data_IF_241938390785
#
_entry.id   IF_241938390785
#
_cell.length_a   1.000
_cell.length_b   1.000
_cell.length_c   1.000
_cell.angle_alpha   90.00
_cell.angle_beta   90.00
_cell.angle_gamma   90.00
#
_symmetry.space_group_name_H-M   'P 1'
#
loop_
_entity.id
_entity.type
_entity.pdbx_description
1 polymer ?
#
# COMPACT_ATOMS: atom_id res chain seq x y z
N UNK A 1 -73.61 3.71 60.42
CA UNK A 1 -72.65 3.01 61.70
C UNK A 1 -71.57 2.70 61.53
N UNK A 2 -70.23 2.84 61.52
CA UNK A 2 -69.55 3.63 62.73
C UNK A 2 -68.48 4.11 62.27
N UNK A 3 -67.96 5.41 62.77
CA UNK A 3 -67.01 6.42 62.83
C UNK A 3 -65.63 5.13 63.87
N UNK A 4 -64.46 5.55 63.01
CA UNK A 4 -63.15 5.45 64.58
C UNK A 4 -62.18 6.42 63.84
N UNK A 5 -61.53 7.30 65.00
CA UNK A 5 -60.81 8.27 64.84
C UNK A 5 -59.56 7.66 64.74
N UNK A 6 -58.71 8.69 64.09
CA UNK A 6 -56.67 9.24 64.59
C UNK A 6 -55.87 8.64 64.96
N UNK A 7 -55.15 8.26 64.12
CA UNK A 7 -53.57 9.09 64.70
C UNK A 7 -52.73 9.09 63.50
N UNK A 8 -52.18 10.59 63.70
CA UNK A 8 -50.28 11.20 62.76
C UNK A 8 -48.98 10.65 63.56
N UNK A 9 -48.53 10.10 62.71
CA UNK A 9 -46.85 10.63 62.68
C UNK A 9 -46.19 10.09 61.28
N UNK A 10 -44.98 11.18 61.67
CA UNK A 10 -44.11 11.24 59.89
C UNK A 10 -42.37 10.49 60.03
N UNK A 11 -42.24 10.04 59.48
CA UNK A 11 -40.76 9.93 59.21
C UNK A 11 -40.76 9.01 57.93
N UNK A 12 -40.07 9.90 56.55
CA UNK A 12 -38.69 9.89 56.32
C UNK A 12 -38.07 9.33 55.10
N UNK A 13 -37.84 9.97 53.89
CA UNK A 13 -36.88 10.27 53.39
C UNK A 13 -36.50 8.64 52.63
N UNK A 14 -36.76 9.01 51.16
CA UNK A 14 -35.74 7.24 50.91
C UNK A 14 -36.33 7.49 49.04
N UNK A 15 -36.03 8.74 48.61
CA UNK A 15 -35.90 8.84 47.02
C UNK A 15 -34.77 7.95 46.67
N UNK A 16 -34.87 6.74 46.49
CA UNK A 16 -33.69 5.88 45.35
C UNK A 16 -33.93 6.38 44.00
N UNK A 17 -32.72 7.30 43.32
CA UNK A 17 -32.80 7.65 42.28
C UNK A 17 -31.90 6.23 41.67
N UNK A 18 -32.43 5.67 41.21
CA UNK A 18 -31.79 4.32 40.51
C UNK A 18 -31.16 4.74 39.06
N UNK A 19 -29.62 5.59 39.12
CA UNK A 19 -29.23 5.44 37.92
C UNK A 19 -28.69 3.76 37.73
N UNK A 20 -29.04 3.50 36.76
CA UNK A 20 -28.53 2.38 36.15
C UNK A 20 -27.38 2.92 35.66
N UNK A 21 -26.62 3.09 35.95
CA UNK A 21 -24.98 2.82 35.15
C UNK A 21 -24.65 1.46 34.02
N UNK A 22 -25.54 1.48 33.02
CA UNK A 22 -24.76 0.41 32.15
C UNK A 22 -23.30 0.40 31.85
N UNK A 23 -22.35 -0.46 32.74
CA UNK A 23 -21.22 -0.77 32.70
C UNK A 23 -21.17 -1.50 30.80
N UNK A 24 -21.13 -0.54 30.08
CA UNK A 24 -20.30 -1.33 28.91
C UNK A 24 -19.18 -2.50 29.21
N UNK A 25 -19.13 -3.71 29.56
CA UNK A 25 -18.02 -4.19 29.75
C UNK A 25 -17.52 -4.16 28.21
N UNK A 26 -16.22 -4.01 28.22
CA UNK A 26 -15.19 -4.17 26.93
C UNK A 26 -14.90 -5.61 26.95
N UNK A 27 -15.68 -6.36 26.07
CA UNK A 27 -15.16 -7.86 25.77
C UNK A 27 -14.07 -7.97 26.41
N UNK A 28 -13.48 -9.12 27.43
CA UNK A 28 -12.20 -9.73 27.80
C UNK A 28 -11.06 -10.61 26.33
N UNK A 29 -10.22 -9.52 26.36
CA UNK A 29 -9.34 -10.04 24.81
C UNK A 29 -9.17 -11.23 24.74
N UNK A 30 -9.94 -12.44 25.47
CA UNK A 30 -9.87 -13.65 25.32
C UNK A 30 -11.07 -14.02 24.20
N UNK A 31 -12.18 -12.97 24.09
CA UNK A 31 -12.97 -13.15 23.28
C UNK A 31 -12.38 -13.09 22.07
N UNK A 32 -11.80 -12.10 21.42
CA UNK A 32 -11.24 -11.16 20.59
C UNK A 32 -10.61 -12.24 19.95
N UNK A 33 -9.45 -12.61 20.69
CA UNK A 33 -8.65 -13.94 20.22
C UNK A 33 -9.66 -15.50 19.41
N UNK A 34 -10.85 -15.49 20.33
CA UNK A 34 -11.63 -16.73 19.80
C UNK A 34 -11.98 -16.41 18.38
N UNK A 35 -12.51 -14.89 18.63
CA UNK A 35 -13.57 -14.49 16.89
C UNK A 35 -12.66 -14.66 15.79
N UNK A 36 -11.21 -14.06 16.16
CA UNK A 36 -10.11 -14.08 15.15
C UNK A 36 -9.92 -15.23 14.33
N UNK A 37 -9.33 -16.62 15.70
CA UNK A 37 -9.22 -17.59 15.02
C UNK A 37 -9.95 -18.23 14.50
N UNK A 38 -11.61 -18.21 14.94
CA UNK A 38 -12.46 -18.64 14.02
C UNK A 38 -12.72 -17.90 12.68
N UNK A 39 -12.44 -16.74 12.44
CA UNK A 39 -12.73 -16.15 11.50
C UNK A 39 -11.30 -16.40 10.44
N UNK A 40 -10.15 -16.40 10.94
CA UNK A 40 -9.08 -16.60 10.08
C UNK A 40 -9.20 -18.14 9.69
N UNK A 41 -9.73 -19.24 10.18
CA UNK A 41 -9.54 -20.48 9.92
C UNK A 41 -10.92 -20.62 8.95
N UNK A 42 -12.08 -19.96 8.77
CA UNK A 42 -13.07 -19.90 8.47
C UNK A 42 -12.49 -19.31 6.81
N UNK A 43 -11.56 -18.30 6.61
CA UNK A 43 -11.56 -17.56 5.18
C UNK A 43 -10.31 -18.61 4.85
N UNK A 44 -9.70 -19.24 5.53
CA UNK A 44 -9.02 -19.88 5.24
C UNK A 44 -9.09 -21.53 4.20
N UNK A 45 -10.07 -21.76 4.90
CA UNK A 45 -11.16 -22.77 4.49
C UNK A 45 -12.11 -22.48 2.97
N UNK A 46 -12.70 -21.31 3.18
CA UNK A 46 -13.06 -20.77 2.04
C UNK A 46 -12.54 -20.32 0.70
N UNK A 47 -11.37 -20.18 1.21
CA UNK A 47 -9.91 -20.12 -0.27
C UNK A 47 -9.50 -21.47 -0.31
N UNK A 48 -9.46 -22.56 0.01
CA UNK A 48 -9.38 -23.61 -0.20
C UNK A 48 -8.19 -24.35 0.42
N UNK A 49 -8.22 -23.99 1.77
CA UNK A 49 -7.12 -24.54 2.71
C UNK A 49 -5.62 -24.98 2.45
N UNK A 50 -5.52 -25.63 2.54
CA UNK A 50 -3.90 -26.32 2.18
C UNK A 50 -3.51 -26.92 0.97
N UNK A 51 -4.88 -26.73 0.13
CA UNK A 51 -4.73 -27.01 -1.55
C UNK A 51 -4.43 -25.23 -2.29
N UNK A 52 -5.01 -24.33 -1.61
CA UNK A 52 -4.75 -23.23 -2.06
C UNK A 52 -3.29 -23.12 -2.29
N UNK A 53 -2.73 -21.68 -3.10
CA UNK A 53 -1.64 -20.69 -2.72
C UNK A 53 -1.43 -20.50 -1.82
N UNK A 54 -2.28 -20.27 -0.06
CA UNK A 54 -1.42 -20.09 1.04
C UNK A 54 -0.79 -21.47 1.19
N UNK A 55 -0.93 -22.77 0.88
CA UNK A 55 -0.70 -24.01 1.45
C UNK A 55 -0.91 -24.14 2.48
N UNK A 56 -0.07 -24.69 3.91
CA UNK A 56 -0.06 -25.37 5.10
C UNK A 56 -0.06 -23.91 6.32
N UNK A 57 -0.86 -23.60 7.01
CA UNK A 57 -0.21 -22.96 8.12
C UNK A 57 0.95 -23.02 8.37
N UNK A 58 1.16 -21.87 8.98
CA UNK A 58 2.82 -21.73 9.68
C UNK A 58 2.66 -21.24 11.11
N UNK A 59 2.53 -21.94 12.12
CA UNK A 59 2.21 -21.77 13.54
C UNK A 59 0.82 -21.09 13.52
N UNK A 60 0.22 -20.92 14.82
CA UNK A 60 -0.84 -20.47 15.43
C UNK A 60 -1.33 -18.87 15.13
N UNK A 61 -2.51 -18.29 15.18
CA UNK A 61 -2.52 -17.00 14.59
C UNK A 61 -1.84 -16.52 16.40
N UNK A 62 -1.87 -15.28 15.94
CA UNK A 62 -0.89 -14.32 17.05
C UNK A 62 -1.69 -12.73 16.96
N UNK A 63 -1.53 -11.78 17.71
CA UNK A 63 -1.84 -10.43 17.83
C UNK A 63 -1.01 -9.41 16.51
N UNK A 64 -1.68 -9.14 15.77
CA UNK A 64 -1.42 -8.41 14.91
C UNK A 64 -1.70 -6.95 14.47
N UNK A 65 -0.77 -5.94 14.98
CA UNK A 65 -1.76 -4.30 15.45
C UNK A 65 -2.70 -4.19 16.41
N UNK A 66 -2.95 -2.74 16.53
CA UNK A 66 -3.42 -3.02 17.72
C UNK A 66 -4.60 -3.63 18.06
N UNK A 67 -5.50 -4.11 17.24
CA UNK A 67 -6.72 -4.87 17.89
C UNK A 67 -6.94 -6.13 16.89
N UNK A 68 -5.89 -6.65 16.31
CA UNK A 68 -6.44 -7.83 15.08
C UNK A 68 -5.74 -8.72 15.43
N UNK A 69 -5.70 -9.97 14.38
CA UNK A 69 -4.54 -10.80 14.62
C UNK A 69 -4.44 -11.26 13.10
N UNK A 70 -3.39 -11.85 12.84
CA UNK A 70 -2.72 -12.80 11.88
C UNK A 70 -2.12 -14.20 12.02
N UNK A 71 -2.13 -14.95 11.02
CA UNK A 71 -1.36 -16.33 10.89
C UNK A 71 -1.01 -16.18 9.26
N UNK A 72 0.07 -16.71 9.72
CA UNK A 72 1.07 -17.35 8.79
C UNK A 72 0.86 -18.63 7.68
N UNK A 73 1.07 -18.61 6.26
CA UNK A 73 1.27 -19.73 5.72
C UNK A 73 2.09 -19.88 4.40
N UNK A 74 2.39 -20.74 4.11
CA UNK A 74 3.61 -20.88 3.13
C UNK A 74 4.04 -19.92 2.32
N UNK A 75 2.46 -19.83 1.70
CA UNK A 75 2.61 -18.61 0.23
C UNK A 75 1.94 -17.16 0.54
N UNK A 76 1.33 -16.84 2.33
CA UNK A 76 1.12 -15.75 2.14
C UNK A 76 0.72 -15.72 3.95
N UNK A 77 -0.24 -14.45 4.01
CA UNK A 77 -1.06 -14.39 5.13
C UNK A 77 -2.53 -13.80 5.28
N UNK A 78 -3.46 -14.63 6.48
CA UNK A 78 -4.47 -13.92 6.70
C UNK A 78 -4.09 -13.33 7.90
N UNK A 79 -4.75 -12.02 7.30
CA UNK A 79 -5.17 -11.18 8.11
C UNK A 79 -6.57 -10.84 8.79
N UNK A 80 -6.27 -10.24 10.11
CA UNK A 80 -8.14 -9.97 10.80
C UNK A 80 -7.84 -8.73 11.47
N UNK A 81 -8.67 -7.92 11.27
CA UNK A 81 -9.30 -7.10 12.18
C UNK A 81 -10.97 -7.28 12.34
N UNK A 82 -11.51 -6.81 13.73
CA UNK A 82 -13.37 -6.31 13.90
C UNK A 82 -14.08 -6.00 12.98
N UNK A 83 -13.54 -5.17 12.70
CA UNK A 83 -13.85 -4.21 11.62
C UNK A 83 -13.80 -4.36 9.70
N UNK A 84 -12.55 -5.38 9.71
CA UNK A 84 -12.44 -5.67 8.29
C UNK A 84 -12.66 -6.98 7.72
N UNK A 85 -12.90 -8.01 9.19
CA UNK A 85 -12.93 -9.25 8.65
C UNK A 85 -11.44 -9.91 8.58
N UNK A 86 -11.50 -11.39 8.36
CA UNK A 86 -10.47 -11.55 7.75
C UNK A 86 -9.80 -11.64 5.94
N UNK A 87 -8.84 -11.22 6.43
CA UNK A 87 -8.41 -11.00 4.79
C UNK A 87 -7.73 -11.59 4.24
N UNK A 88 -7.18 -12.25 3.14
CA UNK A 88 -5.81 -12.64 2.52
C UNK A 88 -4.82 -11.98 1.80
N UNK A 89 -3.48 -12.05 1.77
CA UNK A 89 -2.51 -11.43 1.39
C UNK A 89 -1.29 -12.09 0.60
N UNK A 90 -0.83 -11.80 -0.35
CA UNK A 90 0.32 -12.69 -0.84
C UNK A 90 1.56 -12.01 -1.59
N UNK A 91 2.59 -12.69 -1.43
CA UNK A 91 3.85 -12.33 -2.18
C UNK A 91 4.28 -11.00 -2.26
N UNK A 92 4.29 -9.98 -3.69
CA UNK A 92 4.90 -8.76 -3.24
C UNK A 92 3.61 -7.17 -2.47
N UNK A 93 2.58 -7.78 -2.67
CA UNK A 93 2.01 -6.76 -1.78
C UNK A 93 2.30 -6.79 -0.26
N UNK A 94 2.23 -8.35 0.32
CA UNK A 94 2.46 -8.72 1.76
C UNK A 94 3.78 -7.88 1.88
N UNK A 95 4.35 -8.44 1.44
CA UNK A 95 6.03 -8.07 1.44
C UNK A 95 6.17 -6.42 1.71
N UNK A 96 5.43 -5.78 0.61
CA UNK A 96 5.45 -4.22 0.75
C UNK A 96 4.52 -3.74 2.38
N UNK A 97 3.42 -4.56 2.78
CA UNK A 97 2.58 -3.82 3.80
C UNK A 97 3.29 -4.46 4.74
N UNK A 98 3.78 -5.52 5.01
CA UNK A 98 5.22 -5.69 6.33
C UNK A 98 6.30 -4.38 6.51
N UNK A 99 7.02 -4.20 4.96
CA UNK A 99 8.10 -3.36 5.24
C UNK A 99 7.72 -2.60 5.34
N UNK A 100 6.30 -1.72 5.12
CA UNK A 100 5.55 -0.47 5.60
C UNK A 100 5.09 -0.12 6.88
N UNK A 101 5.19 -1.43 7.55
CA UNK A 101 4.84 -1.32 9.27
C UNK A 101 3.52 -2.28 9.48
N UNK A 102 2.65 -2.80 8.55
CA UNK A 102 1.86 -3.52 8.46
C UNK A 102 0.65 -2.97 9.22
N UNK A 103 -0.24 -3.20 9.98
CA UNK A 103 -1.76 -2.52 10.38
C UNK A 103 -1.18 -1.55 11.07
N UNK A 104 -0.07 -1.52 12.00
CA UNK A 104 0.12 -0.22 13.02
C UNK A 104 0.65 0.82 11.84
N UNK A 105 1.15 0.68 10.84
CA UNK A 105 1.01 1.75 9.70
C UNK A 105 0.04 1.73 8.60
N UNK A 106 -0.82 1.31 8.05
CA UNK A 106 -1.58 1.01 6.92
C UNK A 106 -3.01 0.64 7.42
N UNK A 107 -2.89 0.15 8.78
CA UNK A 107 -4.26 -0.10 8.89
C UNK A 107 -4.49 -1.68 8.58
N UNK A 108 -5.72 -2.62 8.87
CA UNK A 108 -6.01 -3.54 8.17
C UNK A 108 -6.39 -4.06 6.68
N UNK A 109 -6.14 -4.89 5.78
CA UNK A 109 -6.98 -5.05 4.67
C UNK A 109 -8.06 -5.09 4.91
N UNK A 110 -8.70 -4.53 3.78
CA UNK A 110 -10.26 -3.86 3.74
C UNK A 110 -10.44 -5.00 2.55
N UNK A 111 -9.66 -5.50 1.18
CA UNK A 111 -10.57 -6.84 0.67
C UNK A 111 -8.80 -7.71 0.38
N UNK A 112 -9.77 -9.24 0.29
CA UNK A 112 -8.77 -10.56 -0.09
C UNK A 112 -8.13 -9.12 -1.20
N UNK A 113 -6.48 -10.05 -1.46
CA UNK A 113 -5.55 -9.50 -2.47
C UNK A 113 -6.34 -10.28 -3.84
N UNK A 114 -7.10 -9.30 -4.90
CA UNK A 114 -7.32 -9.17 -5.79
C UNK A 114 -6.67 -8.63 -7.23
N UNK A 115 -7.48 -9.55 -8.22
CA UNK A 115 -6.89 -9.11 -9.72
C UNK A 115 -7.22 -7.23 -9.33
N UNK A 116 -6.59 -6.40 -10.10
CA UNK A 116 -7.07 -4.38 -10.41
C UNK A 116 -8.88 -5.17 -11.05
N UNK A 117 -9.42 -4.15 -11.24
CA UNK A 117 -10.33 -3.98 -11.45
C UNK A 117 -10.04 -2.96 -12.84
N UNK A 118 -9.19 -2.59 -13.00
CA UNK A 118 -8.10 -1.79 -14.16
C UNK A 118 -6.83 -2.05 -14.57
N UNK A 119 -6.10 -2.25 -15.53
CA UNK A 119 -5.03 -2.82 -15.93
C UNK A 119 -5.68 -4.68 -15.34
N UNK A 120 -5.77 -5.31 -16.52
CA UNK A 120 -5.99 -7.26 -16.01
C UNK A 120 -4.88 -7.81 -15.65
N UNK A 121 -3.69 -7.35 -15.57
CA UNK A 121 -2.75 -8.44 -14.76
C UNK A 121 -2.26 -7.84 -13.20
N UNK A 122 -2.69 -6.14 -12.77
CA UNK A 122 -2.21 -5.86 -12.17
C UNK A 122 -2.91 -6.68 -10.95
N UNK A 123 -2.42 -5.99 -9.32
CA UNK A 123 -3.11 -6.37 -8.53
C UNK A 123 -2.91 -5.16 -7.64
N UNK A 124 -3.98 -5.62 -6.43
CA UNK A 124 -4.31 -4.13 -5.19
C UNK A 124 -4.89 -4.85 -3.64
N UNK A 125 -4.03 -4.47 -3.24
CA UNK A 125 -5.32 -4.43 -1.61
C UNK A 125 -5.24 -3.39 -1.16
N UNK A 126 -6.56 -2.90 -0.37
CA UNK A 126 -6.65 -1.42 0.47
C UNK A 126 -7.10 -1.84 1.38
N UNK A 127 -6.33 -0.68 2.11
CA UNK A 127 -6.35 -0.98 3.74
C UNK A 127 -6.87 0.44 4.63
N UNK A 128 -7.30 0.06 5.90
CA UNK A 128 -7.74 1.09 6.78
C UNK A 128 -7.54 2.11 7.68
N UNK A 129 -6.33 2.50 6.66
CA UNK A 129 -5.56 3.67 6.65
C UNK A 129 -6.56 4.94 6.98
N UNK A 130 -6.41 5.99 8.16
CA UNK A 130 -7.51 6.75 8.15
C UNK A 130 -7.37 7.69 6.32
N UNK A 131 -5.97 8.01 6.12
CA UNK A 131 -6.16 9.02 4.54
C UNK A 131 -6.81 8.20 3.82
N UNK A 132 -7.11 6.87 3.89
CA UNK A 132 -6.87 5.62 2.67
C UNK A 132 -5.84 5.48 1.67
N UNK A 133 -5.40 3.85 1.94
CA UNK A 133 -4.29 3.21 1.39
C UNK A 133 -4.40 2.28 0.30
N UNK A 134 -3.27 2.09 -0.73
CA UNK A 134 -3.75 0.84 -1.31
C UNK A 134 -2.08 0.53 -1.89
N UNK A 135 -2.31 -0.51 -1.54
CA UNK A 135 -0.83 -0.60 -2.23
C UNK A 135 -1.37 -1.38 -3.69
N UNK A 136 -0.93 -1.41 -4.91
CA UNK A 136 -0.77 -1.78 -6.44
C UNK A 136 0.20 -2.31 -6.63
N UNK A 137 -0.03 -3.44 -7.12
CA UNK A 137 1.39 -4.15 -7.78
C UNK A 137 1.04 -4.41 -9.23
N UNK A 138 2.01 -4.31 -9.96
CA UNK A 138 1.89 -4.90 -11.47
C UNK A 138 3.10 -5.27 -12.01
N UNK A 139 3.25 -6.23 -12.79
CA UNK A 139 4.68 -7.17 -13.55
C UNK A 139 5.57 -5.96 -13.82
N UNK A 140 5.04 -4.95 -14.49
CA UNK A 140 6.56 -4.10 -14.57
C UNK A 140 7.17 -3.39 -13.61
N UNK A 141 6.19 -3.01 -12.53
CA UNK A 141 7.02 -1.98 -11.50
C UNK A 141 6.53 -2.35 -9.86
N UNK A 142 6.14 -3.78 -9.67
CA UNK A 142 6.27 -3.87 -8.50
C UNK A 142 5.14 -3.31 -7.70
N UNK A 143 5.28 -3.16 -6.09
CA UNK A 143 4.51 -3.31 -5.34
C UNK A 143 4.80 -1.48 -4.67
N UNK A 144 3.62 -0.47 -5.00
CA UNK A 144 3.76 0.39 -4.71
C UNK A 144 2.88 1.29 -3.55
N UNK A 145 2.61 1.68 -2.79
CA UNK A 145 1.95 2.49 -1.88
C UNK A 145 1.59 3.58 -2.57
N UNK A 146 0.09 4.01 -2.70
CA UNK A 146 -0.62 4.94 -2.97
C UNK A 146 -1.59 5.42 -2.13
N UNK A 147 -0.95 6.21 -1.53
CA UNK A 147 -2.36 7.04 -0.07
C UNK A 147 -2.83 8.75 0.01
N UNK A 148 -3.61 8.59 0.79
CA UNK A 148 -4.48 9.97 1.03
C UNK A 148 -4.69 10.69 -0.23
N UNK A 149 -4.71 12.24 -0.59
CA UNK A 149 -5.02 12.65 -2.00
C UNK A 149 -4.74 12.21 -2.75
N UNK A 150 -3.12 11.54 -3.22
CA UNK A 150 -2.98 11.48 -4.11
C UNK A 150 -3.73 10.21 -4.62
N UNK A 151 -4.18 8.94 -3.93
CA UNK A 151 -4.98 7.88 -3.98
C UNK A 151 -6.12 8.23 -4.95
N UNK A 152 -6.94 9.57 -4.04
CA UNK A 152 -8.29 10.04 -4.67
C UNK A 152 -7.73 10.54 -5.65
N UNK A 153 -6.60 11.84 -6.18
CA UNK A 153 -6.49 11.90 -7.56
C UNK A 153 -6.96 10.66 -8.71
N UNK A 154 -5.43 9.37 -8.45
CA UNK A 154 -5.42 8.40 -9.25
C UNK A 154 -6.62 7.50 -9.52
N UNK A 155 -7.50 7.27 -8.43
CA UNK A 155 -9.04 6.79 -8.51
C UNK A 155 -9.53 7.86 -9.49
N UNK A 156 -9.83 9.01 -9.80
CA UNK A 156 -10.70 10.08 -10.25
C UNK A 156 -9.65 9.89 -11.72
N UNK A 157 -9.09 9.76 -11.79
CA UNK A 157 -8.28 9.82 -13.13
C UNK A 157 -8.04 8.20 -13.82
N UNK A 158 -9.16 7.32 -13.50
CA UNK A 158 -9.03 5.88 -13.94
C UNK A 158 -7.69 5.10 -13.49
N UNK A 159 -7.17 5.66 -12.35
CA UNK A 159 -5.79 4.69 -11.98
C UNK A 159 -4.77 4.32 -13.25
N UNK A 160 -4.26 2.66 -13.17
CA UNK A 160 -3.61 2.38 -13.91
C UNK A 160 -3.82 2.31 -15.68
N UNK A 161 -5.14 2.53 -15.65
CA UNK A 161 -5.85 2.39 -16.66
C UNK A 161 -5.84 3.90 -17.56
N UNK A 162 -5.90 5.17 -16.55
CA UNK A 162 -5.38 6.24 -17.12
C UNK A 162 -4.31 6.86 -17.39
N UNK A 163 -4.16 8.19 -17.42
CA UNK A 163 -3.21 9.28 -17.48
C UNK A 163 -2.03 9.30 -16.72
N UNK A 164 -2.38 8.83 -15.66
CA UNK A 164 -1.08 8.94 -14.59
C UNK A 164 -0.41 7.20 -14.97
N UNK A 165 -1.04 6.31 -15.68
CA UNK A 165 -0.54 5.16 -15.49
C UNK A 165 -0.46 4.28 -13.92
N UNK A 166 0.11 3.46 -14.19
CA UNK A 166 0.45 2.65 -12.06
C UNK A 166 1.79 3.41 -11.87
N UNK A 167 1.65 3.20 -9.91
CA UNK A 167 2.88 4.14 -9.75
C UNK A 167 4.14 3.30 -9.78
N UNK A 168 5.24 4.16 -9.70
CA UNK A 168 6.19 3.43 -9.89
C UNK A 168 7.09 3.99 -8.40
N UNK A 169 6.98 4.61 -7.42
CA UNK A 169 7.28 4.83 -6.01
C UNK A 169 6.19 4.90 -4.99
N UNK A 170 6.64 5.00 -3.88
CA UNK A 170 5.62 5.02 -2.82
C UNK A 170 5.22 6.55 -2.84
N UNK A 171 4.06 6.72 -2.10
CA UNK A 171 3.59 8.13 -1.56
C UNK A 171 4.40 8.58 -0.90
N UNK A 172 5.00 9.56 -0.87
CA UNK A 172 5.86 10.16 0.21
C UNK A 172 5.16 11.12 1.52
N UNK A 173 5.05 11.69 2.23
CA UNK A 173 4.38 12.51 3.23
C UNK A 173 4.99 13.37 3.81
N UNK A 174 5.67 14.60 3.51
CA UNK A 174 7.07 15.27 4.38
C UNK A 174 6.11 17.04 4.16
N UNK A 175 6.00 17.45 5.43
CA UNK A 175 5.38 18.44 5.82
C UNK A 175 3.94 19.00 5.41
N UNK A 176 3.35 17.83 5.46
CA UNK A 176 1.88 17.79 4.86
C UNK A 176 1.84 17.54 3.56
N UNK A 177 2.92 17.83 2.55
CA UNK A 177 2.75 17.54 1.47
C UNK A 177 2.98 16.16 0.87
N UNK A 178 2.10 15.70 -0.05
CA UNK A 178 1.94 14.64 0.13
C UNK A 178 2.80 14.58 -1.69
N UNK A 179 3.79 13.55 -2.10
CA UNK A 179 4.30 13.17 -3.52
C UNK A 179 4.58 11.70 -3.96
N UNK A 180 4.35 11.50 -5.48
CA UNK A 180 4.40 10.58 -5.74
C UNK A 180 4.75 10.59 -7.52
N UNK A 181 5.74 9.48 -8.20
CA UNK A 181 5.68 9.24 -9.51
C UNK A 181 4.69 7.91 -10.33
N UNK A 182 4.57 7.59 -11.66
CA UNK A 182 3.64 7.18 -12.08
C UNK A 182 4.29 7.07 -13.41
N UNK A 183 4.21 5.86 -13.74
CA UNK A 183 4.55 5.83 -15.23
C UNK A 183 4.07 6.48 -16.50
N UNK A 184 2.77 7.02 -16.39
CA UNK A 184 1.83 7.76 -17.16
C UNK A 184 1.34 7.01 -18.33
N UNK A 185 0.25 6.92 -19.23
CA UNK A 185 -0.12 6.45 -20.04
C UNK A 185 0.67 6.10 -21.24
N UNK A 186 1.84 6.93 -21.75
CA UNK A 186 2.68 6.65 -22.54
C UNK A 186 4.02 6.86 -22.51
N UNK A 187 4.17 6.05 -21.40
CA UNK A 187 6.03 5.70 -20.60
C UNK A 187 6.18 7.13 -20.16
N UNK A 188 5.67 8.46 -20.88
CA UNK A 188 6.56 9.71 -19.97
C UNK A 188 5.92 9.97 -18.61
N UNK A 189 6.71 9.70 -17.34
CA UNK A 189 6.27 9.56 -16.18
C UNK A 189 5.42 10.78 -15.67
N UNK A 190 4.47 10.78 -14.76
CA UNK A 190 3.58 11.47 -14.07
C UNK A 190 4.07 11.66 -12.56
N UNK A 191 4.39 13.11 -12.53
CA UNK A 191 5.12 13.17 -10.97
C UNK A 191 3.77 14.00 -10.78
N UNK A 192 3.28 13.77 -9.18
CA UNK A 192 2.18 14.43 -8.68
C UNK A 192 2.44 15.01 -7.36
N UNK A 193 2.10 16.16 -6.91
CA UNK A 193 2.46 16.93 -5.47
C UNK A 193 0.57 17.05 -5.02
N UNK A 194 0.31 16.92 -3.44
CA UNK A 194 -0.43 17.55 -3.04
C UNK A 194 -0.48 18.27 -1.74
N UNK A 195 -1.11 19.63 -1.19
CA UNK A 195 -0.79 20.23 -0.61
C UNK A 195 -1.97 20.90 0.05
N UNK A 196 -2.81 21.07 1.23
CA UNK A 196 -3.73 21.47 1.77
C UNK A 196 -3.95 22.86 0.84
N UNK A 197 -2.47 23.93 0.75
CA UNK A 197 -2.23 24.93 0.28
C UNK A 197 -2.87 25.34 -0.79
N UNK A 198 -1.90 24.32 -1.67
CA UNK A 198 -1.76 24.88 -3.13
C UNK A 198 -2.69 23.71 -4.07
N UNK A 199 -3.62 22.89 -3.17
CA UNK A 199 -4.07 21.94 -4.16
C UNK A 199 -3.24 21.03 -4.90
N UNK A 200 -3.53 20.12 -6.15
CA UNK A 200 -2.81 19.46 -6.70
C UNK A 200 -1.96 20.17 -7.76
N UNK A 201 -0.70 19.91 -8.07
CA UNK A 201 0.42 19.83 -8.99
C UNK A 201 1.07 18.91 -9.82
N UNK A 202 1.26 18.72 -11.16
CA UNK A 202 1.38 17.48 -11.78
C UNK A 202 2.84 18.22 -12.65
N UNK A 203 3.42 17.17 -13.04
CA UNK A 203 4.57 16.88 -13.93
C UNK A 203 4.35 16.05 -14.73
N UNK A 204 3.51 16.01 -16.38
CA UNK A 204 3.56 17.24 -16.96
C UNK A 204 2.01 17.93 -15.82
N UNK A 205 1.99 19.50 -16.70
CA UNK A 205 0.90 20.30 -16.00
C UNK A 205 -0.29 19.80 -16.13
N UNK A 206 -0.85 19.71 -17.16
CA UNK A 206 -2.38 19.32 -18.22
C UNK A 206 -2.92 18.24 -17.09
N UNK A 207 -2.13 17.42 -16.69
CA UNK A 207 -2.89 16.36 -15.69
C UNK A 207 -3.59 17.29 -14.52
N UNK A 208 -2.97 18.36 -13.73
CA UNK A 208 -3.21 18.98 -12.99
C UNK A 208 -4.96 19.52 -12.81
N UNK A 209 -4.98 19.85 -14.21
CA UNK A 209 -6.22 20.67 -14.68
C UNK A 209 -7.49 19.67 -14.47
N UNK A 210 -6.87 18.47 -15.19
CA UNK A 210 -8.34 17.44 -14.62
C UNK A 210 -8.39 17.51 -13.61
N UNK A 211 -7.94 17.71 -12.37
CA UNK A 211 -8.42 17.35 -10.48
C UNK A 211 -8.77 18.63 -10.13
N UNK A 212 -8.87 19.55 -11.03
CA UNK A 212 -9.34 21.13 -10.58
C UNK A 212 -11.06 20.25 -9.87
N UNK A 213 -11.40 21.00 -9.04
CA UNK A 213 -12.43 20.95 -7.85
C UNK A 213 -12.64 19.56 -7.56
N UNK A 214 -11.48 18.37 -7.08
CA UNK A 214 -11.68 17.42 -6.64
C UNK A 214 -11.88 17.04 -5.08
N UNK A 215 -12.32 17.03 -4.57
CA UNK A 215 -12.83 16.91 -2.98
C UNK A 215 -11.97 15.81 -2.52
N UNK A 216 -10.64 16.32 -1.88
CA UNK A 216 -9.81 15.31 -1.41
C UNK A 216 -10.54 14.86 0.51
N UNK A 217 -11.16 15.30 1.35
CA UNK A 217 -11.37 15.32 2.42
C UNK A 217 -11.96 14.14 3.19
N UNK A 218 -12.39 13.52 1.97
CA UNK A 218 -12.47 11.64 2.11
C UNK A 218 -12.03 11.11 1.84
N UNK A 219 -11.19 10.02 2.01
CA UNK A 219 -10.52 9.09 1.26
C UNK A 219 -11.49 8.58 0.61
N UNK A 220 -10.83 8.80 -1.13
CA UNK A 220 -11.82 8.33 -2.30
C UNK A 220 -11.88 6.94 -2.57
N UNK A 221 -12.67 6.60 -3.28
CA UNK A 221 -13.16 5.39 -3.74
C UNK A 221 -11.64 4.66 -4.10
N UNK A 222 -11.48 3.16 -3.79
CA UNK A 222 -10.82 2.34 -4.70
C UNK A 222 -10.62 2.61 -6.36
N UNK A 223 -8.69 2.64 -6.48
CA UNK A 223 -9.33 2.22 -7.98
C UNK A 223 -9.82 1.31 -8.97
N UNK A 224 -10.36 2.19 -9.60
CA UNK A 224 -11.28 1.24 -10.44
C UNK A 224 -12.41 0.37 -9.88
N UNK A 225 -13.34 1.16 -8.20
CA UNK A 225 -14.26 0.95 -7.85
C UNK A 225 -15.05 2.00 -8.59
N UNK A 226 -16.31 1.33 -8.96
CA UNK A 226 -17.48 2.54 -9.58
C UNK A 226 -17.86 3.30 -7.73
N UNK A 227 -17.50 4.69 -8.05
CA UNK A 227 -18.15 5.28 -7.09
C UNK A 227 -19.35 5.14 -6.29
N UNK A 228 -19.11 4.58 -4.78
CA UNK A 228 -20.79 4.34 -5.04
C UNK A 228 -21.51 4.72 -4.81
N UNK A 229 -23.33 5.19 -5.37
CA UNK A 229 -24.25 6.32 -5.04
C UNK A 229 -23.98 7.01 -3.66
N UNK A 230 -24.26 8.06 -3.38
CA UNK A 230 -25.17 8.85 -2.58
C UNK A 230 -25.89 7.90 -1.61
N UNK A 231 -25.84 7.70 -0.48
CA UNK A 231 -26.46 7.10 0.28
C UNK A 231 -27.79 7.15 -0.10
N UNK A 232 -28.63 6.55 -0.65
CA UNK A 232 -30.46 6.98 -0.52
C UNK A 232 -30.81 5.41 -0.21
N UNK A 233 -31.69 6.10 0.65
CA UNK A 233 -32.81 4.88 1.79
C UNK A 233 -32.40 3.75 1.02
N UNK A 234 -32.15 2.68 1.88
CA UNK A 234 -32.34 0.74 1.69
C UNK A 234 -33.79 0.47 1.50
N UNK A 235 -34.58 0.56 0.63
CA UNK A 235 -35.24 -0.36 -0.13
C UNK A 235 -35.17 -1.37 -0.43
N UNK A 236 -34.70 -2.76 -0.06
CA UNK A 236 -34.32 -4.27 -0.23
C UNK A 236 -33.84 -3.90 -2.08
N UNK A 237 -32.48 -4.30 -1.96
CA UNK A 237 -32.19 -5.00 -2.98
C UNK A 237 -31.69 -6.67 -2.50
N UNK A 238 -32.03 -7.32 -3.47
CA UNK A 238 -32.15 -8.57 -4.13
C UNK A 238 -29.92 -9.53 -4.01
N UNK A 239 -29.51 -10.39 -3.50
CA UNK A 239 -28.29 -10.86 -3.07
C UNK A 239 -27.39 -10.48 -4.40
N UNK A 240 -26.66 -9.63 -4.24
CA UNK A 240 -25.34 -9.81 -5.52
C UNK A 240 -25.40 -11.61 -5.37
N UNK A 241 -25.06 -11.96 -6.74
CA UNK A 241 -24.13 -13.09 -7.54
C UNK A 241 -23.19 -13.10 -7.18
N UNK A 242 -22.59 -14.35 -6.51
CA UNK A 242 -21.40 -14.80 -5.95
C UNK A 242 -20.43 -14.91 -7.68
N UNK A 243 -19.44 -13.40 -7.91
CA UNK A 243 -18.25 -14.18 -8.73
C UNK A 243 -17.14 -14.80 -8.45
N UNK A 244 -17.62 -16.06 -7.99
CA UNK A 244 -16.50 -16.91 -7.71
C UNK A 244 -15.27 -17.18 -8.44
N UNK A 245 -14.41 -16.37 -9.22
CA UNK A 245 -13.18 -16.41 -10.25
C UNK A 245 -12.35 -17.14 -9.72
N UNK A 246 -12.45 -18.31 -9.07
CA UNK A 246 -10.80 -19.38 -8.83
C UNK A 246 -10.45 -20.11 -10.06
N UNK A 247 -10.06 -18.67 -10.80
CA UNK A 247 -8.92 -18.82 -11.83
C UNK A 247 -7.78 -19.26 -11.22
N UNK A 248 -6.67 -20.13 -11.90
CA UNK A 248 -5.64 -20.61 -11.85
C UNK A 248 -4.77 -19.58 -11.67
N UNK A 249 -4.43 -18.30 -11.14
CA UNK A 249 -3.48 -17.77 -11.66
C UNK A 249 -2.08 -17.09 -11.06
N UNK A 250 -2.26 -18.15 -9.98
CA UNK A 250 -0.73 -18.41 -9.10
C UNK A 250 0.74 -19.13 -9.77
N UNK A 251 0.37 -19.42 -11.40
CA UNK A 251 1.55 -20.48 -11.43
C UNK A 251 2.79 -19.41 -12.28
N UNK A 252 2.27 -17.92 -12.06
CA UNK A 252 3.83 -17.13 -12.56
C UNK A 252 4.84 -17.38 -11.61
N UNK A 253 6.30 -17.58 -12.38
CA UNK A 253 7.59 -17.03 -11.53
C UNK A 253 7.74 -15.44 -11.18
N UNK A 254 7.60 -15.37 -10.24
CA UNK A 254 7.86 -14.04 -9.29
C UNK A 254 9.65 -13.83 -9.54
N UNK A 255 10.06 -13.43 -10.43
CA UNK A 255 11.59 -13.36 -10.69
C UNK A 255 11.61 -11.64 -9.59
N UNK A 256 12.39 -12.32 -8.73
CA UNK A 256 13.05 -11.03 -7.87
C UNK A 256 13.42 -9.89 -8.57
N UNK A 257 13.21 -8.38 -8.39
CA UNK A 257 13.93 -6.72 -8.56
C UNK A 257 13.85 -6.20 -7.50
N UNK A 258 14.79 -6.79 -6.32
CA UNK A 258 15.24 -5.22 -5.66
C UNK A 258 16.11 -5.01 -6.23
N UNK A 259 15.96 -3.51 -6.47
CA UNK A 259 16.35 -2.09 -6.75
C UNK A 259 16.30 -1.46 -5.59
N UNK A 260 17.25 -1.48 -4.32
CA UNK A 260 17.38 -0.67 -3.03
C UNK A 260 18.05 0.68 -3.91
N UNK A 261 17.30 2.13 -3.27
CA UNK A 261 18.14 3.02 -3.91
C UNK A 261 17.81 4.07 -2.20
N UNK A 262 18.69 3.87 -1.96
CA UNK A 262 18.88 5.03 -0.35
C UNK A 262 19.11 5.98 -0.65
N UNK A 263 19.13 7.13 -0.19
CA UNK A 263 19.25 8.61 -0.64
C UNK A 263 21.00 8.47 0.11
N UNK A 264 21.73 9.91 -0.45
CA UNK A 264 22.85 10.13 0.16
C UNK A 264 23.31 11.45 -0.13
N UNK A 265 22.83 12.48 0.70
CA UNK A 265 23.02 14.02 0.42
C UNK A 265 24.54 14.07 -0.15
N UNK A 266 24.67 15.38 -0.49
CA UNK A 266 25.90 16.36 -1.22
C UNK A 266 26.55 16.57 0.33
N UNK A 267 28.15 16.74 -0.18
CA UNK A 267 28.84 17.55 0.75
C UNK A 267 30.15 17.71 -0.08
N UNK A 268 29.88 19.21 -0.79
CA UNK A 268 30.85 20.06 -1.00
C UNK A 268 32.74 19.73 -1.14
N UNK A 269 33.34 20.25 -1.83
CA UNK A 269 34.22 20.65 -2.52
C UNK A 269 35.87 21.21 -1.17
N UNK A 270 37.02 20.39 -1.83
CA UNK A 270 38.27 21.35 -2.61
C UNK A 270 39.40 20.27 -3.13
N UNK A 271 39.77 20.60 -4.17
CA UNK A 271 41.32 21.32 -4.68
C UNK A 271 41.95 20.49 -3.74
N UNK A 272 42.86 20.17 -4.80
CA UNK A 272 44.05 19.22 -4.36
C UNK A 272 44.86 18.41 -5.48
N UNK A 273 46.57 19.21 -5.95
CA UNK A 273 46.90 18.48 -7.40
C UNK A 273 48.02 17.92 -6.68
N UNK A 274 48.18 16.89 -7.06
CA UNK A 274 49.94 16.31 -7.44
C UNK A 274 49.85 14.95 -7.57
N UNK A 275 50.22 14.15 -9.02
CA UNK A 275 51.32 14.60 -9.51
C UNK A 275 51.96 13.05 -9.57
N UNK A 276 52.81 12.43 -10.92
CA UNK A 276 53.18 11.33 -11.27
C UNK A 276 53.06 10.70 -12.57
N UNK A 277 53.70 10.94 -13.62
CA UNK A 277 54.39 10.15 -15.02
C UNK A 277 55.15 8.87 -14.83
N UNK A 278 54.57 8.07 -16.00
CA UNK A 278 55.54 7.30 -16.67
C UNK A 278 54.93 6.52 -17.59
N UNK A 279 54.77 6.32 -18.34
CA UNK A 279 54.75 6.09 -19.98
C UNK A 279 56.12 4.92 -19.86
N UNK A 280 56.45 3.49 -19.61
CA UNK A 280 57.73 3.10 -20.03
C UNK A 280 57.13 1.43 -20.68
N UNK A 281 57.69 2.07 -22.62
CA UNK A 281 58.24 1.34 -22.79
C UNK A 281 57.97 -0.58 -23.20
N UNK A 282 57.56 -0.72 -24.32
CA UNK A 282 57.25 -2.05 -25.00
C UNK A 282 59.00 -2.58 -24.69
N UNK A 283 58.91 -4.19 -25.13
CA UNK A 283 59.36 -5.28 -24.70
C UNK A 283 59.48 -6.19 -25.98
N UNK A 284 60.07 -6.37 -26.97
CA UNK A 284 59.95 -7.37 -27.89
C UNK A 284 61.21 -7.56 -29.19
N UNK A 285 62.22 -8.70 -29.18
CA UNK A 285 63.33 -9.13 -29.57
C UNK A 285 63.56 -8.68 -31.34
N UNK A 286 65.05 -8.97 -31.34
CA UNK A 286 65.95 -8.11 -32.40
C UNK A 286 66.07 -9.76 -33.31
N UNK A 287 66.09 -9.28 -34.76
CA UNK A 287 67.02 -9.96 -35.57
C UNK A 287 67.14 -8.79 -36.32
N UNK A 288 68.42 -9.44 -37.18
CA UNK A 288 69.39 -8.91 -37.83
C UNK A 288 68.84 -8.70 -39.49
N UNK A 289 69.66 -7.51 -39.94
CA UNK A 289 69.71 -7.52 -41.62
C UNK A 289 69.51 -5.97 -41.72
N UNK A 290 70.14 -5.49 -42.30
CA UNK A 290 71.50 -5.23 -43.62
C UNK A 290 70.93 -4.68 -44.40
N UNK A 291 71.96 -3.34 -44.68
CA UNK A 291 72.35 -2.55 -45.60
C UNK A 291 71.55 -1.62 -46.59
N UNK A 292 72.16 -0.61 -47.06
CA UNK A 292 72.32 0.23 -48.27
C UNK A 292 70.99 1.74 -47.87
N UNK A 293 70.97 2.97 -48.38
CA UNK A 293 71.84 3.45 -49.00
C UNK A 293 71.10 4.93 -49.20
N UNK A 294 72.54 6.09 -48.76
CA UNK A 294 72.37 7.22 -50.05
C UNK A 294 71.09 8.09 -48.89
N UNK A 295 72.14 9.46 -49.26
CA UNK A 295 71.52 11.03 -48.52
C UNK A 295 70.89 11.75 -49.58
N UNK A 296 70.38 12.90 -49.45
CA UNK A 296 69.24 13.85 -49.21
C UNK A 296 68.79 14.93 -49.84
N UNK A 297 67.80 15.41 -49.08
CA UNK A 297 67.83 17.35 -49.11
C UNK A 297 66.80 17.38 -50.36
N UNK A 298 66.01 18.67 -49.98
CA UNK A 298 65.26 19.64 -50.33
C UNK A 298 63.89 19.65 -51.16
N UNK A 299 62.90 19.77 -51.17
CA UNK A 299 62.81 21.39 -51.07
C UNK A 299 61.26 21.70 -50.67
N UNK A 300 61.06 22.56 -48.85
CA UNK A 300 60.71 23.52 -49.62
C UNK A 300 59.65 24.42 -50.80
N UNK A 301 58.30 24.18 -50.19
CA UNK A 301 57.29 25.37 -50.48
C UNK A 301 56.29 24.70 -49.61
#
# INVERSE_FOLDING_TARGET
>A
MSLWKKTVSAAATGFALALGAGMLLSPPATAQTADADAAIKAHYQEKGGAASPLGESVGAPYAFGPDGAAQDYRGGKIVYSPDTGAKVMYGAILDKYLALGGADALGYPKNDESDSPVAGTARYSEFSAADGATIHWSPQNGAWLVRGPIRTAWSHLKASDGVMGSPISDTTVADGVYSQTFSGQNGAPVEIRWSQADGFATVPPDVAGQLSGLDVSVPGAAPGGVPAPPAEDRGSAAPATDNNSNAKWWALPIGLIIAAAAGGLAAMALRGRSGGSHTTTTSMPRHTGGAHLWRPSGANR
#
